data_IF_818275667183
#
_entry.id   IF_818275667183
#
_cell.length_a   1.000
_cell.length_b   1.000
_cell.length_c   1.000
_cell.angle_alpha   90.00
_cell.angle_beta   90.00
_cell.angle_gamma   90.00
#
_symmetry.space_group_name_H-M   'P 1'
#
loop_
_entity.id
_entity.type
_entity.pdbx_description
1 polymer ?
#
# COMPACT_ATOMS: atom_id res chain seq x y z
N UNK A 1 17.38 -9.54 2.81
CA UNK A 1 17.59 -8.53 1.57
C UNK A 1 16.80 -8.40 0.45
N UNK A 2 15.82 -6.90 0.23
CA UNK A 2 15.32 -6.92 -1.19
C UNK A 2 16.62 -6.82 -1.83
N UNK A 3 16.16 -6.74 -3.25
CA UNK A 3 17.57 -6.38 -4.10
C UNK A 3 16.94 -4.59 -4.55
N UNK A 4 18.11 -4.21 -4.64
CA UNK A 4 18.45 -2.57 -4.37
C UNK A 4 17.73 -1.98 -5.64
N UNK A 5 17.79 -2.79 -6.58
CA UNK A 5 17.74 -2.04 -8.37
C UNK A 5 15.74 -1.94 -8.83
N UNK A 6 14.94 -2.17 -8.22
CA UNK A 6 13.60 -2.21 -9.00
C UNK A 6 12.92 -0.87 -8.64
N UNK A 7 13.12 -0.49 -7.30
CA UNK A 7 12.57 0.81 -6.80
C UNK A 7 13.60 2.47 -7.46
N UNK A 8 14.68 2.26 -8.30
CA UNK A 8 15.55 3.29 -8.13
C UNK A 8 14.95 4.35 -9.38
N UNK A 9 14.54 3.91 -10.21
CA UNK A 9 13.71 5.29 -11.01
C UNK A 9 12.04 5.38 -10.47
N UNK A 10 11.62 4.94 -9.58
CA UNK A 10 10.75 5.14 -8.98
C UNK A 10 10.63 6.42 -8.01
N UNK A 11 11.98 5.84 -7.37
CA UNK A 11 12.17 6.90 -6.67
C UNK A 11 13.06 8.16 -6.79
N UNK A 12 13.65 8.15 -8.09
CA UNK A 12 14.36 9.42 -8.47
C UNK A 12 13.26 10.21 -9.33
N UNK A 13 11.54 9.49 -9.22
CA UNK A 13 10.86 10.67 -9.99
C UNK A 13 10.23 11.01 -8.66
N UNK A 14 10.74 11.03 -7.53
CA UNK A 14 9.80 11.67 -6.12
C UNK A 14 10.84 12.37 -5.46
N UNK A 15 10.15 13.53 -5.50
CA UNK A 15 10.57 14.74 -4.37
C UNK A 15 10.77 14.57 -2.96
N UNK A 16 11.21 14.07 -2.28
CA UNK A 16 10.43 14.03 -1.28
C UNK A 16 10.46 15.06 0.25
N UNK A 17 11.16 16.12 -0.35
CA UNK A 17 11.58 17.56 -0.21
C UNK A 17 10.41 18.47 -0.09
N UNK A 18 9.91 17.86 -0.84
CA UNK A 18 8.42 19.03 -1.81
C UNK A 18 7.29 18.71 -1.20
N UNK A 19 7.00 17.19 -0.71
CA UNK A 19 5.71 16.76 -0.66
C UNK A 19 5.67 16.33 0.39
N UNK A 20 4.75 16.48 1.86
CA UNK A 20 4.69 15.76 2.79
C UNK A 20 4.24 14.54 3.10
N UNK A 21 4.21 13.78 1.82
CA UNK A 21 4.60 12.63 1.57
C UNK A 21 5.60 11.38 2.45
N UNK A 22 5.62 10.97 3.43
CA UNK A 22 6.47 10.04 3.72
C UNK A 22 7.25 9.06 2.93
N UNK A 23 8.66 9.32 3.15
CA UNK A 23 9.46 8.26 2.37
C UNK A 23 9.17 6.82 2.67
N UNK A 24 8.80 5.97 1.44
CA UNK A 24 8.51 4.50 2.13
C UNK A 24 9.67 3.85 2.83
N UNK A 25 9.60 3.69 4.41
CA UNK A 25 10.29 2.53 5.00
C UNK A 25 9.85 1.19 4.94
N UNK A 26 10.70 0.11 5.28
CA UNK A 26 10.25 -1.36 5.45
C UNK A 26 9.96 -0.88 7.33
N UNK A 27 8.54 -1.28 7.55
CA UNK A 27 7.56 -0.91 8.57
C UNK A 27 7.74 -2.74 9.02
N UNK A 28 8.94 -3.07 9.74
CA UNK A 28 9.21 -4.07 10.71
C UNK A 28 7.73 -4.23 11.34
N UNK A 29 7.45 -4.84 11.31
CA UNK A 29 6.14 -5.79 11.84
C UNK A 29 5.89 -6.90 11.73
N UNK A 30 5.44 -7.15 12.96
CA UNK A 30 5.08 -9.11 13.46
C UNK A 30 4.28 -8.98 11.84
N UNK A 31 4.23 -9.66 11.10
CA UNK A 31 2.81 -9.79 9.93
C UNK A 31 1.68 -10.68 10.36
N UNK A 32 0.87 -9.72 9.92
CA UNK A 32 -1.07 -10.00 10.09
C UNK A 32 -1.62 -8.34 9.84
N UNK A 33 -1.35 -7.57 9.51
CA UNK A 33 -2.21 -6.24 9.40
C UNK A 33 -2.62 -6.75 7.94
N UNK A 34 -3.76 -6.19 8.34
CA UNK A 34 -4.67 -5.73 7.46
C UNK A 34 -5.48 -4.29 7.42
N UNK A 35 -5.60 -3.84 6.03
CA UNK A 35 -6.09 -2.53 5.94
C UNK A 35 -7.90 -2.31 5.22
N UNK A 36 -9.01 -1.91 5.43
CA UNK A 36 -9.81 -2.10 4.85
C UNK A 36 -10.43 -0.30 4.47
N UNK A 37 -10.13 0.19 3.28
CA UNK A 37 -10.39 1.42 3.14
C UNK A 37 -11.66 1.80 2.40
N UNK A 38 -12.51 2.35 2.78
CA UNK A 38 -13.71 2.75 1.75
C UNK A 38 -12.80 3.74 1.13
N UNK A 39 -13.20 3.73 -0.46
CA UNK A 39 -12.65 4.40 -1.36
C UNK A 39 -13.80 5.08 -2.49
N UNK A 40 -14.09 6.43 -1.77
CA UNK A 40 -15.55 6.84 -2.72
C UNK A 40 -14.87 7.77 -3.62
N UNK A 41 -14.85 7.43 -4.56
CA UNK A 41 -14.62 7.74 -5.89
C UNK A 41 -15.57 7.25 -6.99
N UNK A 42 -14.99 8.07 -8.07
CA UNK A 42 -16.36 8.20 -9.31
C UNK A 42 -17.02 6.42 -9.31
N UNK A 43 -16.41 4.94 -8.92
CA UNK A 43 -16.55 3.95 -8.38
C UNK A 43 -16.67 3.70 -7.51
N UNK A 44 -17.89 3.67 -6.35
CA UNK A 44 -17.14 3.22 -5.06
C UNK A 44 -16.57 1.80 -4.91
N UNK A 45 -16.07 1.75 -4.22
CA UNK A 45 -14.69 0.97 -3.87
C UNK A 45 -14.51 0.93 -2.47
N UNK A 46 -13.89 -0.46 -2.40
CA UNK A 46 -12.62 -0.75 -0.61
C UNK A 46 -11.73 -0.92 -1.70
N UNK A 47 -10.50 -0.87 -0.90
CA UNK A 47 -9.28 -1.02 -0.81
C UNK A 47 -9.07 -1.85 -0.06
N UNK A 48 -8.54 -3.01 -0.65
CA UNK A 48 -7.93 -4.47 0.49
C UNK A 48 -6.93 -4.42 0.70
N UNK A 49 -6.45 -4.26 1.66
CA UNK A 49 -4.30 -4.51 1.79
C UNK A 49 -4.15 -5.24 2.66
N UNK A 50 -3.51 -6.32 2.67
CA UNK A 50 -3.34 -7.34 3.42
C UNK A 50 -1.43 -7.33 3.49
N UNK A 51 -0.63 -7.08 4.83
CA UNK A 51 0.52 -7.75 4.98
C UNK A 51 1.17 -8.85 4.23
N UNK A 52 1.85 -8.88 3.36
CA UNK A 52 2.73 -10.28 2.99
C UNK A 52 4.15 -9.87 2.85
N UNK A 53 4.70 -10.18 4.40
CA UNK A 53 5.86 -10.37 4.38
C UNK A 53 6.40 -8.44 4.71
N UNK A 54 7.13 -7.78 4.30
CA UNK A 54 7.36 -6.55 4.47
C UNK A 54 6.49 -5.61 3.50
N UNK A 55 5.72 -6.28 2.52
CA UNK A 55 4.93 -5.76 1.35
C UNK A 55 3.26 -5.54 1.71
N UNK A 56 2.66 -4.47 1.41
CA UNK A 56 1.24 -4.55 1.69
C UNK A 56 0.87 -5.11 0.37
N UNK A 57 -0.31 -6.07 0.33
CA UNK A 57 -0.66 -6.42 -1.06
C UNK A 57 -1.78 -5.89 -1.32
N UNK A 58 -2.65 -5.13 -2.56
CA UNK A 58 -3.50 -4.19 -2.96
C UNK A 58 -4.51 -4.67 -3.40
N UNK A 59 -5.92 -4.68 -2.95
CA UNK A 59 -6.93 -5.26 -4.15
C UNK A 59 -7.60 -4.22 -4.14
N UNK A 60 -8.64 -3.67 -5.02
CA UNK A 60 -10.09 -3.20 -5.19
C UNK A 60 -11.17 -4.26 -5.24
N UNK A 61 -12.46 -3.97 -3.83
CA UNK A 61 -13.32 -4.54 -3.95
C UNK A 61 -14.77 -3.74 -4.12
N UNK A 62 -14.78 -4.03 -5.32
CA UNK A 62 -16.18 -3.36 -6.06
C UNK A 62 -17.33 -3.15 -4.50
N UNK A 63 -17.79 -4.80 -4.38
CA UNK A 63 -18.97 -4.83 -3.86
C UNK A 63 -18.74 -5.06 -2.04
N UNK A 64 -17.51 -4.69 -1.49
CA UNK A 64 -16.63 -4.31 -0.27
C UNK A 64 -16.82 -5.61 0.64
N UNK A 65 -16.31 -6.07 1.62
CA UNK A 65 -16.53 -7.60 2.25
C UNK A 65 -17.61 -8.37 2.36
N UNK A 66 -17.05 -9.29 2.53
CA UNK A 66 -18.91 -10.48 2.94
C UNK A 66 -18.61 -10.90 4.19
N UNK A 67 -19.90 -10.96 5.78
CA UNK A 67 -19.32 -11.25 6.42
C UNK A 67 -20.01 -12.66 6.56
N UNK A 68 -20.07 -13.44 5.83
CA UNK A 68 -20.67 -14.92 5.53
C UNK A 68 -19.99 -16.08 6.01
#
# INVERSE_FOLDING_TARGET
MPAPSKLKAYRAKREFTRTPEPAGGLVAGEGNRFVVHKHHATADHYDLRLQVGDVLKSWAVPRGPSLN
#
